data_IF_307094507417
#
_entry.id   IF_307094507417
#
_cell.length_a   1.000
_cell.length_b   1.000
_cell.length_c   1.000
_cell.angle_alpha   90.00
_cell.angle_beta   90.00
_cell.angle_gamma   90.00
#
_symmetry.space_group_name_H-M   'P 1'
#
loop_
_entity.id
_entity.type
_entity.pdbx_description
1 polymer ?
#
# COMPACT_ATOMS: atom_id res chain seq x y z
N UNK A 1 13.24 -9.26 45.43
CA UNK A 1 12.65 -9.47 44.12
C UNK A 1 13.47 -9.44 42.68
N UNK A 2 13.77 -10.59 42.84
CA UNK A 2 14.79 -10.96 41.14
C UNK A 2 13.37 -10.80 40.04
N UNK A 3 14.17 -9.85 39.30
CA UNK A 3 13.51 -9.77 37.65
C UNK A 3 13.68 -10.86 36.81
N UNK A 4 12.93 -11.51 36.30
CA UNK A 4 12.91 -12.51 35.63
C UNK A 4 13.91 -12.07 34.06
N UNK A 5 15.37 -12.99 33.94
CA UNK A 5 15.21 -12.12 32.39
C UNK A 5 14.30 -11.87 31.23
N UNK A 6 14.07 -11.45 30.52
CA UNK A 6 13.13 -11.16 29.45
C UNK A 6 13.39 -12.26 28.38
N UNK A 7 12.83 -13.15 28.22
CA UNK A 7 13.00 -14.07 27.35
C UNK A 7 13.00 -13.65 25.59
N UNK A 8 14.24 -13.97 24.74
CA UNK A 8 14.94 -13.04 23.57
C UNK A 8 13.71 -13.15 22.87
N UNK A 9 13.52 -12.27 21.95
CA UNK A 9 12.64 -11.92 20.81
C UNK A 9 13.00 -13.08 20.11
N UNK A 10 11.99 -13.93 19.19
CA UNK A 10 11.94 -14.67 18.54
C UNK A 10 12.13 -13.61 17.14
N UNK A 11 13.39 -14.73 16.28
CA UNK A 11 14.04 -13.82 15.34
C UNK A 11 12.93 -13.12 14.64
N UNK A 12 11.47 -13.67 14.28
CA UNK A 12 10.39 -12.79 13.48
C UNK A 12 9.69 -11.60 14.00
N UNK A 13 10.02 -12.04 15.88
CA UNK A 13 9.82 -10.98 16.30
C UNK A 13 10.32 -9.58 16.07
N UNK A 14 12.00 -9.55 16.05
CA UNK A 14 12.49 -8.88 15.98
C UNK A 14 12.73 -8.11 14.78
N UNK A 15 12.69 -9.34 13.82
CA UNK A 15 12.17 -8.82 12.55
C UNK A 15 11.45 -7.68 12.06
N UNK A 16 9.82 -8.05 12.76
CA UNK A 16 9.22 -7.18 12.67
C UNK A 16 8.99 -6.06 13.58
N UNK A 17 9.82 -5.96 14.48
CA UNK A 17 9.78 -4.73 14.74
C UNK A 17 11.13 -3.56 14.40
N UNK A 18 11.52 -3.88 13.74
CA UNK A 18 13.02 -3.41 12.93
C UNK A 18 12.08 -2.82 11.69
N UNK A 19 11.50 -3.27 10.89
CA UNK A 19 10.33 -2.93 10.25
C UNK A 19 9.32 -2.03 10.39
N UNK A 20 8.99 -2.02 11.28
CA UNK A 20 8.36 -1.10 12.43
C UNK A 20 8.94 0.73 12.04
N UNK A 21 10.07 0.22 12.89
CA UNK A 21 11.07 1.16 13.21
C UNK A 21 11.17 1.89 11.99
N UNK A 22 11.62 1.13 10.97
CA UNK A 22 11.82 1.74 9.34
C UNK A 22 10.63 2.27 8.66
N UNK A 23 9.39 1.85 8.73
CA UNK A 23 8.44 2.67 8.46
C UNK A 23 8.03 3.86 9.13
N UNK A 24 8.58 4.01 9.97
CA UNK A 24 8.54 5.84 10.81
C UNK A 24 9.24 6.79 10.04
N UNK A 25 10.09 5.89 8.83
CA UNK A 25 11.12 7.10 8.33
C UNK A 25 10.44 8.40 7.18
N UNK A 26 10.44 9.36 6.43
CA UNK A 26 9.97 9.99 5.92
C UNK A 26 10.44 9.48 4.43
N UNK A 27 9.51 9.36 4.02
CA UNK A 27 9.10 8.91 2.52
C UNK A 27 8.55 9.68 1.21
N UNK A 28 9.14 10.02 -0.01
CA UNK A 28 9.16 10.78 -0.35
C UNK A 28 7.92 10.63 -1.16
N UNK A 29 6.61 10.79 -1.54
CA UNK A 29 5.20 10.76 -2.35
C UNK A 29 5.55 10.22 -3.83
N UNK A 30 5.14 9.19 -4.45
CA UNK A 30 5.14 9.08 -5.82
C UNK A 30 4.25 9.74 -6.73
N UNK A 31 4.99 10.77 -7.74
CA UNK A 31 3.91 12.20 -8.89
C UNK A 31 2.86 11.11 -9.34
N UNK A 32 2.80 9.63 -9.42
CA UNK A 32 1.88 8.85 -10.02
C UNK A 32 0.76 8.04 -9.20
N UNK A 33 0.81 7.90 -7.61
CA UNK A 33 -0.43 8.25 -7.12
C UNK A 33 0.48 7.24 -5.50
N UNK A 34 -1.32 6.23 -5.25
CA UNK A 34 -0.51 5.89 -4.15
C UNK A 34 -1.80 4.77 -4.29
N UNK A 35 -1.48 3.56 -3.53
CA UNK A 35 -2.17 2.41 -3.98
C UNK A 35 -2.96 1.87 -2.27
N UNK A 36 -4.28 1.44 -1.92
CA UNK A 36 -4.48 0.85 -1.20
C UNK A 36 -4.74 -0.71 -1.62
N UNK A 37 -4.14 -1.56 -1.05
CA UNK A 37 -4.63 -3.29 -1.21
C UNK A 37 -5.74 -3.38 -0.38
N UNK A 38 -5.96 -4.63 -0.68
CA UNK A 38 -7.99 -5.38 -0.06
C UNK A 38 -7.56 -6.73 -0.75
N UNK A 39 -7.99 -7.30 -0.05
CA UNK A 39 -8.32 -9.31 -0.30
C UNK A 39 -9.90 -9.11 -0.52
N UNK A 40 -9.95 -9.15 -1.61
CA UNK A 40 -11.06 -10.49 -2.03
C UNK A 40 -11.27 -12.00 -1.94
N UNK A 41 -11.64 -12.57 -0.52
CA UNK A 41 -11.98 -13.70 -0.26
C UNK A 41 -12.34 -14.67 -0.94
N UNK A 42 -13.49 -13.83 -1.59
CA UNK A 42 -14.83 -14.65 -2.08
C UNK A 42 -13.84 -14.79 -3.48
N UNK A 43 -13.44 -14.09 -4.23
CA UNK A 43 -12.86 -14.27 -5.36
C UNK A 43 -11.48 -14.97 -5.49
N UNK A 44 -10.79 -14.93 -4.46
CA UNK A 44 -9.97 -15.30 -3.93
C UNK A 44 -8.60 -14.48 -4.66
N UNK A 45 -8.74 -13.24 -4.82
CA UNK A 45 -8.29 -11.94 -5.32
C UNK A 45 -7.24 -10.93 -4.90
N UNK A 46 -6.82 -10.26 -4.92
CA UNK A 46 -5.88 -8.70 -4.34
C UNK A 46 -6.61 -8.33 -5.21
N UNK A 47 -6.85 -6.96 -4.67
CA UNK A 47 -7.77 -5.73 -5.32
C UNK A 47 -6.81 -4.21 -4.77
N UNK A 48 -6.14 -3.82 -5.93
CA UNK A 48 -4.92 -2.27 -6.05
C UNK A 48 -6.34 -1.34 -6.68
N UNK A 49 -6.55 -0.35 -5.23
CA UNK A 49 -7.30 0.54 -5.68
C UNK A 49 -5.75 1.56 -5.86
N UNK A 50 -5.93 2.50 -7.31
CA UNK A 50 -5.27 3.54 -7.56
C UNK A 50 -5.86 4.96 -7.08
N UNK A 51 -4.70 6.04 -6.21
CA UNK A 51 -5.55 7.06 -6.34
C UNK A 51 -4.18 8.22 -6.79
N UNK A 52 -4.76 9.62 -7.21
CA UNK A 52 -3.43 10.75 -7.34
C UNK A 52 -2.81 11.28 -6.38
N UNK A 53 -1.44 11.47 -6.17
CA UNK A 53 -0.89 12.24 -5.34
C UNK A 53 -1.32 13.90 -5.79
N UNK A 54 -2.24 14.67 -6.84
CA UNK A 54 -2.39 15.99 -6.70
C UNK A 54 -2.32 16.21 -5.30
N UNK A 55 -1.52 17.62 -5.51
CA UNK A 55 -1.27 18.34 -4.42
C UNK A 55 -0.93 19.58 -4.93
N UNK A 56 -1.82 20.49 -3.88
CA UNK A 56 -1.79 22.17 -4.81
C UNK A 56 -0.57 22.70 -4.02
N UNK A 57 -0.24 24.09 -4.67
CA UNK A 57 0.71 24.79 -4.03
C UNK A 57 0.64 24.97 -2.92
N UNK A 58 -0.43 25.02 -2.28
CA UNK A 58 -0.61 25.43 -0.85
C UNK A 58 -0.34 23.93 0.25
N UNK A 59 -0.15 22.78 -0.62
CA UNK A 59 0.40 21.41 0.34
C UNK A 59 -1.26 20.77 0.26
N UNK A 60 -2.02 21.05 0.16
CA UNK A 60 -3.90 20.45 0.02
C UNK A 60 -3.42 19.08 -0.92
N UNK A 61 -4.04 18.03 -0.56
CA UNK A 61 -4.28 17.06 -1.52
C UNK A 61 -5.43 17.36 -1.60
N UNK A 62 -5.88 17.05 -3.45
CA UNK A 62 -7.02 17.49 -4.33
C UNK A 62 -6.91 16.55 -5.12
N UNK A 63 -8.43 16.40 -5.23
CA UNK A 63 -8.91 15.08 -6.24
C UNK A 63 -8.70 15.63 -7.66
N UNK A 64 -8.18 14.12 -8.22
CA UNK A 64 -7.35 14.75 -9.58
C UNK A 64 -8.47 14.86 -10.65
N UNK A 65 -9.52 14.17 -10.80
CA UNK A 65 -10.77 14.64 -11.43
C UNK A 65 -11.44 16.07 -11.43
N UNK A 66 -11.93 16.78 -10.47
CA UNK A 66 -12.09 17.52 -9.86
C UNK A 66 -11.77 18.57 -9.25
N UNK A 67 -10.61 18.47 -8.56
CA UNK A 67 -9.59 19.94 -8.62
C UNK A 67 -10.02 20.18 -7.00
N UNK A 68 -10.86 19.30 -6.14
CA UNK A 68 -11.47 20.06 -4.92
C UNK A 68 -10.85 19.56 -4.27
N UNK A 69 -9.90 20.04 -2.71
CA UNK A 69 -9.49 20.20 -1.17
C UNK A 69 -10.24 18.76 -1.18
N UNK A 70 -8.97 17.94 -0.63
CA UNK A 70 -9.34 16.46 0.09
C UNK A 70 -9.53 16.91 1.56
N UNK A 71 -10.48 16.86 2.05
CA UNK A 71 -10.40 17.27 3.51
C UNK A 71 -10.63 15.62 4.08
N UNK A 72 -9.76 15.67 5.34
CA UNK A 72 -10.00 14.60 6.17
C UNK A 72 -11.26 14.43 7.18
N UNK A 73 -11.84 15.20 6.93
CA UNK A 73 -13.38 15.54 8.02
C UNK A 73 -14.38 14.84 7.40
N UNK A 74 -14.34 14.53 6.38
CA UNK A 74 -15.56 13.29 5.89
C UNK A 74 -16.39 14.30 5.59
N UNK A 75 -15.88 14.87 5.05
CA UNK A 75 -17.14 16.31 4.08
C UNK A 75 -17.45 16.58 2.88
N UNK A 76 -16.61 15.62 2.32
CA UNK A 76 -16.27 15.10 0.48
C UNK A 76 -16.57 14.00 0.44
N UNK A 77 -17.61 13.45 -1.01
CA UNK A 77 -18.17 12.43 -1.62
C UNK A 77 -16.56 11.21 -0.87
N UNK A 78 -16.68 10.12 -0.99
CA UNK A 78 -15.65 8.79 -1.00
C UNK A 78 -15.02 9.34 -2.21
N UNK A 79 -13.60 9.27 -2.22
CA UNK A 79 -12.52 9.67 -3.23
C UNK A 79 -12.68 7.82 -3.71
N UNK A 80 -12.91 8.47 -5.17
CA UNK A 80 -12.54 6.96 -6.06
C UNK A 80 -11.73 6.93 -7.04
N UNK A 81 -11.19 5.38 -6.80
CA UNK A 81 -10.28 5.11 -7.79
C UNK A 81 -10.06 5.79 -8.79
N UNK A 82 -8.88 6.54 -9.39
CA UNK A 82 -8.50 6.07 -10.65
C UNK A 82 -8.58 5.41 -11.33
N UNK A 83 -8.24 4.13 -10.75
CA UNK A 83 -7.62 2.63 -11.53
C UNK A 83 -8.21 1.37 -10.51
N UNK A 84 -8.30 0.55 -11.22
CA UNK A 84 -8.56 -0.95 -9.76
C UNK A 84 -8.07 -1.79 -10.74
N UNK A 85 -6.96 -2.67 -9.91
CA UNK A 85 -6.19 -3.60 -10.64
C UNK A 85 -6.85 -4.96 -9.61
N UNK A 86 -6.87 -5.51 -10.33
CA UNK A 86 -7.50 -7.18 -9.74
C UNK A 86 -6.09 -8.67 -10.53
N UNK A 87 -5.89 -9.01 -9.13
CA UNK A 87 -5.37 -10.20 -9.73
C UNK A 87 -5.08 -11.77 -8.27
N UNK A 88 -4.87 -13.08 -8.95
CA UNK A 88 -4.76 -13.89 -8.04
C UNK A 88 -3.50 -13.91 -7.33
N UNK A 89 -2.28 -13.35 -7.97
CA UNK A 89 -1.14 -13.37 -7.41
C UNK A 89 -0.60 -11.63 -6.96
N UNK A 90 0.29 -11.84 -7.22
CA UNK A 90 1.58 -10.52 -6.54
C UNK A 90 2.17 -10.41 -7.86
N UNK A 91 2.61 -11.28 -8.81
CA UNK A 91 3.16 -11.23 -10.02
C UNK A 91 2.27 -11.12 -10.79
N UNK A 92 1.39 -11.73 -10.90
CA UNK A 92 0.29 -10.85 -11.96
C UNK A 92 0.10 -9.41 -12.41
N UNK A 93 -0.15 -9.05 -10.57
CA UNK A 93 -0.19 -8.04 -10.12
C UNK A 93 0.76 -7.01 -10.58
N UNK A 94 1.98 -7.11 -10.45
CA UNK A 94 3.10 -6.61 -10.95
C UNK A 94 3.03 -6.73 -12.46
N UNK A 95 2.96 -7.80 -13.33
CA UNK A 95 3.33 -7.77 -14.29
C UNK A 95 2.21 -6.14 -14.90
N UNK A 96 0.73 -6.49 -14.29
CA UNK A 96 -0.14 -5.61 -14.85
C UNK A 96 0.16 -4.22 -14.91
N UNK A 97 1.17 -3.81 -13.56
CA UNK A 97 1.32 -2.38 -13.19
C UNK A 97 2.83 -1.77 -13.67
N UNK A 98 3.67 -2.91 -13.99
CA UNK A 98 5.07 -2.33 -14.87
C UNK A 98 5.19 -2.71 -16.45
N UNK A 99 4.57 -3.52 -16.74
CA UNK A 99 5.34 -4.32 -18.30
C UNK A 99 3.82 -3.69 -19.07
N UNK A 100 2.86 -2.95 -18.51
CA UNK A 100 1.69 -2.54 -19.53
C UNK A 100 1.91 -1.84 -20.28
N UNK A 101 1.52 -1.00 -21.43
CA UNK A 101 1.35 0.51 -22.04
C UNK A 101 1.44 1.43 -20.83
N UNK A 102 2.26 2.11 -21.25
CA UNK A 102 2.13 3.91 -20.44
C UNK A 102 1.31 4.55 -20.47
N UNK A 103 0.77 5.44 -19.55
CA UNK A 103 1.83 5.68 -18.63
C UNK A 103 1.57 4.23 -17.28
N UNK A 104 2.83 4.38 -16.31
CA UNK A 104 2.55 3.30 -15.56
C UNK A 104 2.02 4.39 -13.94
N UNK A 105 1.21 3.32 -13.68
CA UNK A 105 0.66 3.57 -12.33
C UNK A 105 2.30 3.96 -11.06
N UNK A 106 3.12 3.57 -11.51
CA UNK A 106 4.31 3.97 -9.96
C UNK A 106 5.11 4.62 -11.13
N UNK A 107 6.01 5.81 -10.53
CA UNK A 107 6.81 6.49 -11.33
C UNK A 107 8.21 5.88 -10.22
N UNK A 108 8.10 5.84 -9.19
CA UNK A 108 9.50 5.84 -8.50
C UNK A 108 10.04 4.38 -7.97
N UNK A 109 11.39 3.85 -7.96
CA UNK A 109 11.91 2.83 -7.52
C UNK A 109 11.62 2.16 -6.45
N UNK A 110 11.51 3.33 -5.04
CA UNK A 110 11.60 3.05 -3.78
C UNK A 110 9.78 2.73 -3.87
N UNK A 111 8.89 3.13 -4.04
CA UNK A 111 7.61 2.82 -4.52
C UNK A 111 7.19 1.62 -4.80
N UNK A 112 7.76 1.46 -5.94
CA UNK A 112 7.84 0.15 -6.73
C UNK A 112 8.22 -1.29 -6.15
N UNK A 113 9.60 -0.77 -5.02
CA UNK A 113 9.52 -1.78 -4.15
C UNK A 113 8.88 -2.41 -3.29
N UNK A 114 8.00 -1.07 -2.90
CA UNK A 114 7.34 -1.53 -1.38
C UNK A 114 6.36 -2.03 -1.71
N UNK A 115 5.42 -1.49 -2.78
CA UNK A 115 4.21 -2.10 -3.71
C UNK A 115 4.85 -3.74 -3.72
N UNK A 116 6.00 -4.82 -4.13
CA UNK A 116 6.29 -5.86 -4.54
C UNK A 116 6.11 -6.37 -3.23
N UNK A 117 6.44 -5.96 -1.98
CA UNK A 117 6.72 -6.14 -0.80
C UNK A 117 5.13 -6.78 -0.10
N UNK A 118 4.53 -5.23 -0.22
CA UNK A 118 3.11 -5.62 0.24
C UNK A 118 2.32 -6.73 -0.71
N UNK A 119 2.42 -6.53 -1.98
CA UNK A 119 1.25 -7.44 -2.65
C UNK A 119 2.14 -8.72 -2.33
N UNK A 120 3.22 -9.12 -1.99
CA UNK A 120 3.37 -10.45 -1.48
C UNK A 120 3.54 -11.03 -0.39
N UNK A 121 3.13 -9.98 0.62
CA UNK A 121 2.54 -9.91 1.57
C UNK A 121 0.99 -10.28 1.99
N UNK A 122 0.42 -9.57 1.11
CA UNK A 122 -1.13 -9.67 0.54
C UNK A 122 -1.45 -11.04 -0.02
N UNK A 123 -1.13 -11.42 -1.07
CA UNK A 123 -1.11 -13.33 -1.47
C UNK A 123 -0.89 -13.94 -0.42
N UNK A 124 0.12 -13.89 0.42
CA UNK A 124 0.70 -14.35 1.60
C UNK A 124 -0.86 -14.75 2.76
N UNK A 125 -1.37 -13.42 3.02
CA UNK A 125 -2.11 -13.47 3.65
C UNK A 125 -3.36 -13.91 3.69
N UNK A 126 -3.76 -13.84 2.08
CA UNK A 126 -4.88 -14.56 1.20
C UNK A 126 -4.53 -15.64 1.67
N UNK A 127 -3.65 -16.59 0.83
CA UNK A 127 -3.79 -18.39 1.04
C UNK A 127 -3.85 -18.40 2.31
N UNK A 128 -3.05 -18.26 3.20
CA UNK A 128 -3.29 -18.63 4.60
C UNK A 128 -4.55 -18.21 5.82
N UNK A 129 -5.71 -17.55 4.66
CA UNK A 129 -6.77 -16.75 5.25
C UNK A 129 -6.78 -16.32 6.66
N UNK A 130 -4.92 -15.08 6.83
CA UNK A 130 -4.88 -14.85 7.67
C UNK A 130 -5.39 -13.36 7.22
N UNK A 131 -5.19 -11.98 8.95
CA UNK A 131 -5.66 -11.19 8.25
C UNK A 131 -4.35 -10.39 7.51
N UNK A 132 -4.72 -9.19 6.53
CA UNK A 132 -3.91 -8.52 6.10
C UNK A 132 -4.22 -7.10 6.25
N UNK A 133 -2.26 -6.60 6.82
CA UNK A 133 -2.80 -5.39 7.31
C UNK A 133 -1.28 -4.45 6.30
N UNK A 134 -1.70 -3.77 5.58
CA UNK A 134 -0.88 -2.97 4.71
C UNK A 134 -0.09 -1.73 6.01
N UNK A 135 1.50 -2.13 5.18
CA UNK A 135 2.44 -1.17 6.32
C UNK A 135 2.16 0.09 6.06
#
# INVERSE_FOLDING_TARGET
>A
MTTTPEAPASTAAAMDALDQRLSQRFIALDPSGYFLIKLDRDAAELVLEHYGNTIDDKGLARDSETGEVLRCDGGNAPRRPSAVYRGSTAKQLGIQLTEGEAPHPVSRLDHALYLGRELQKAEQCLRDGTVYVQD
#
